data_IF_372854951768
#
_entry.id   IF_372854951768
#
_cell.length_a   1.000
_cell.length_b   1.000
_cell.length_c   1.000
_cell.angle_alpha   90.00
_cell.angle_beta   90.00
_cell.angle_gamma   90.00
#
_symmetry.space_group_name_H-M   'P 1'
#
loop_
_entity.id
_entity.type
_entity.pdbx_description
1 polymer ?
#
# COMPACT_ATOMS: atom_id res chain seq x y z
N UNK A 1 24.95 -73.18 50.83
CA UNK A 1 24.32 -72.68 51.36
C UNK A 1 23.38 -72.13 50.22
N UNK A 2 22.60 -71.63 49.61
CA UNK A 2 21.30 -71.37 48.93
C UNK A 2 21.18 -69.79 49.97
N UNK A 3 21.64 -68.37 48.95
CA UNK A 3 20.99 -67.23 49.09
C UNK A 3 19.88 -66.87 49.44
N UNK A 4 19.57 -66.55 49.78
CA UNK A 4 17.98 -65.76 50.45
C UNK A 4 18.38 -64.65 49.31
N UNK A 5 17.01 -64.40 48.42
CA UNK A 5 16.70 -63.33 48.09
C UNK A 5 15.66 -61.84 48.17
N UNK A 6 16.17 -61.31 49.30
CA UNK A 6 15.29 -60.04 49.67
C UNK A 6 14.56 -59.67 48.47
N UNK A 7 13.67 -60.00 48.53
CA UNK A 7 12.32 -59.02 47.68
C UNK A 7 12.97 -57.39 47.77
N UNK A 8 13.15 -56.49 47.05
CA UNK A 8 13.02 -54.90 46.39
C UNK A 8 11.46 -54.53 47.03
N UNK A 9 11.21 -53.69 48.14
CA UNK A 9 9.86 -53.26 48.59
C UNK A 9 9.37 -53.19 46.64
N UNK A 10 7.78 -53.07 46.63
CA UNK A 10 7.32 -52.72 46.10
C UNK A 10 7.32 -51.03 46.03
N UNK A 11 7.67 -50.48 45.10
CA UNK A 11 7.81 -48.96 44.67
C UNK A 11 6.08 -49.00 44.88
N UNK A 12 6.37 -47.53 45.68
CA UNK A 12 4.49 -46.71 45.78
C UNK A 12 4.05 -46.71 44.73
N UNK A 13 2.73 -47.11 44.21
CA UNK A 13 2.28 -46.99 42.78
C UNK A 13 1.65 -44.98 42.63
N UNK A 14 2.26 -44.40 42.03
CA UNK A 14 2.39 -43.25 41.74
C UNK A 14 0.97 -43.02 41.17
N UNK A 15 0.12 -42.94 42.29
CA UNK A 15 -1.87 -42.82 41.07
C UNK A 15 -1.87 -41.77 40.66
N UNK A 16 -2.01 -41.76 39.57
CA UNK A 16 -2.13 -40.57 38.64
C UNK A 16 -3.64 -39.66 39.07
N UNK A 17 -3.88 -39.03 39.64
CA UNK A 17 -5.08 -38.47 39.73
C UNK A 17 -6.26 -38.53 38.43
N UNK A 18 -6.91 -39.96 37.97
CA UNK A 18 -7.83 -40.37 37.45
C UNK A 18 -8.51 -38.71 37.39
N UNK A 19 -8.27 -38.46 35.65
CA UNK A 19 -8.79 -37.07 35.29
C UNK A 19 -10.66 -37.85 35.17
N UNK A 20 -11.44 -37.00 35.98
CA UNK A 20 -12.42 -37.78 36.39
C UNK A 20 -13.37 -37.09 35.74
N UNK A 21 -13.14 -35.93 34.56
CA UNK A 21 -14.02 -35.28 33.72
C UNK A 21 -13.47 -35.19 32.61
N UNK A 22 -13.58 -36.10 31.61
CA UNK A 22 -13.64 -35.71 30.09
C UNK A 22 -14.17 -34.35 29.65
N UNK A 23 -13.68 -33.15 29.63
CA UNK A 23 -14.56 -31.82 29.02
C UNK A 23 -16.01 -32.64 27.99
N UNK A 24 -16.39 -31.81 28.02
CA UNK A 24 -17.73 -32.08 26.81
C UNK A 24 -16.93 -31.75 25.18
N UNK A 25 -17.13 -33.15 24.47
CA UNK A 25 -16.46 -33.95 23.13
C UNK A 25 -16.67 -32.00 22.59
N UNK A 26 -15.35 -32.09 21.82
CA UNK A 26 -15.41 -30.59 21.11
C UNK A 26 -16.12 -31.12 19.85
N UNK A 27 -16.83 -30.12 19.69
CA UNK A 27 -17.45 -30.09 18.25
C UNK A 27 -16.60 -29.59 17.06
N UNK A 28 -16.16 -30.48 16.32
CA UNK A 28 -15.57 -30.38 14.69
C UNK A 28 -16.54 -29.63 13.88
N UNK A 29 -17.76 -29.53 13.95
CA UNK A 29 -18.46 -28.40 13.38
C UNK A 29 -19.15 -27.13 13.80
N UNK A 30 -18.57 -26.95 14.92
CA UNK A 30 -18.95 -25.53 15.50
C UNK A 30 -18.62 -24.26 14.40
N UNK A 31 -19.14 -23.44 14.69
CA UNK A 31 -19.64 -22.13 14.13
C UNK A 31 -18.15 -21.37 13.71
N UNK A 32 -17.50 -20.82 12.77
CA UNK A 32 -16.44 -19.85 12.96
C UNK A 32 -16.67 -18.75 13.37
N UNK A 33 -17.85 -18.11 13.77
CA UNK A 33 -18.40 -16.85 13.16
C UNK A 33 -17.92 -16.32 12.54
N UNK A 34 -18.19 -15.10 12.16
CA UNK A 34 -17.75 -13.99 11.04
C UNK A 34 -16.27 -13.49 10.62
N UNK A 35 -15.54 -13.30 9.84
CA UNK A 35 -14.20 -12.70 9.84
C UNK A 35 -14.65 -11.34 10.07
N UNK A 36 -13.70 -10.50 10.95
CA UNK A 36 -13.89 -9.30 11.68
C UNK A 36 -13.41 -8.00 9.77
N UNK A 37 -13.79 -6.78 10.31
CA UNK A 37 -13.83 -6.06 9.31
C UNK A 37 -12.04 -6.25 8.86
N UNK A 38 -11.86 -6.66 7.71
CA UNK A 38 -10.05 -6.49 7.07
C UNK A 38 -9.39 -5.43 7.16
N UNK A 39 -8.14 -5.80 6.94
CA UNK A 39 -6.94 -3.87 6.62
C UNK A 39 -7.04 -4.60 5.19
N UNK A 40 -7.30 -3.54 4.38
CA UNK A 40 -7.02 -3.43 3.12
C UNK A 40 -6.11 -2.17 2.53
N UNK A 41 -4.49 -2.52 2.13
CA UNK A 41 -4.03 -1.67 1.49
C UNK A 41 -3.08 -1.83 0.67
N UNK A 42 -2.38 -1.24 -0.42
CA UNK A 42 -1.55 -1.05 -1.21
C UNK A 42 -0.22 -0.44 -0.33
N UNK A 43 0.54 -1.56 -0.15
CA UNK A 43 1.89 -1.40 0.15
C UNK A 43 2.83 -0.56 -0.98
N UNK A 44 3.82 0.25 -0.54
CA UNK A 44 4.71 1.26 -1.43
C UNK A 44 5.86 0.47 -1.39
N UNK A 45 6.24 0.33 -3.03
CA UNK A 45 7.01 -0.31 -3.64
C UNK A 45 8.08 -0.83 -3.05
N UNK A 46 9.10 -0.32 -2.33
CA UNK A 46 9.77 -0.97 -1.33
C UNK A 46 9.35 -2.09 -0.90
N UNK A 47 7.96 -2.80 -0.49
CA UNK A 47 7.75 -3.82 -0.10
C UNK A 47 7.42 -5.02 -1.09
N UNK A 48 6.79 -4.45 -2.37
CA UNK A 48 6.13 -5.43 -3.15
C UNK A 48 7.84 -5.27 -4.76
N UNK A 49 8.45 -5.37 -4.34
CA UNK A 49 9.73 -5.93 -5.60
C UNK A 49 9.36 -5.23 -6.36
N UNK A 50 8.15 -4.10 -7.14
CA UNK A 50 7.50 -3.12 -7.88
C UNK A 50 6.67 -3.46 -8.35
N UNK A 51 5.65 -4.80 -8.16
CA UNK A 51 4.26 -5.30 -8.53
C UNK A 51 3.35 -4.35 -7.62
N UNK A 52 1.91 -4.30 -8.64
CA UNK A 52 0.96 -4.30 -8.18
C UNK A 52 0.31 -5.02 -7.22
N UNK A 53 0.06 -4.68 -5.56
CA UNK A 53 -0.23 -5.25 -4.63
C UNK A 53 -1.58 -5.04 -3.57
N UNK A 54 -2.15 -5.57 -3.57
CA UNK A 54 -3.07 -5.51 -2.52
C UNK A 54 -2.55 -6.60 -1.45
N UNK A 55 -2.70 -5.77 -0.12
CA UNK A 55 -2.14 -6.58 1.18
C UNK A 55 -3.35 -6.73 1.99
N UNK A 56 -4.25 -7.95 2.52
CA UNK A 56 -4.88 -8.20 3.14
C UNK A 56 -4.88 -9.13 4.55
N UNK A 57 -4.96 -8.42 5.61
CA UNK A 57 -5.03 -8.69 7.06
C UNK A 57 -6.10 -9.40 7.51
N UNK A 58 -6.74 -10.18 8.26
CA UNK A 58 -8.02 -10.45 8.53
C UNK A 58 -8.06 -11.49 10.14
N UNK A 59 -8.74 -11.55 10.83
CA UNK A 59 -9.13 -11.89 11.96
C UNK A 59 -10.54 -12.62 12.56
N UNK A 60 -10.75 -12.78 13.48
CA UNK A 60 -11.97 -13.69 13.56
C UNK A 60 -11.98 -13.37 15.15
N UNK A 61 -13.20 -14.39 15.38
CA UNK A 61 -13.64 -14.64 17.06
C UNK A 61 -13.04 -15.75 17.45
N UNK A 62 -13.01 -16.31 18.81
CA UNK A 62 -12.41 -17.55 19.45
C UNK A 62 -12.08 -19.22 18.46
N UNK A 63 -13.31 -19.45 17.50
CA UNK A 63 -13.81 -20.29 16.81
C UNK A 63 -13.10 -20.20 15.59
N UNK A 64 -13.25 -19.21 15.41
CA UNK A 64 -12.32 -18.53 13.85
C UNK A 64 -10.77 -19.06 13.73
N UNK A 65 -10.64 -20.42 12.31
CA UNK A 65 -9.23 -21.08 12.26
C UNK A 65 -8.69 -20.41 10.89
N UNK A 66 -9.31 -19.29 10.07
CA UNK A 66 -9.17 -18.99 9.45
C UNK A 66 -9.97 -17.97 8.02
N UNK A 67 -9.70 -17.84 7.26
CA UNK A 67 -11.18 -17.31 5.81
C UNK A 67 -10.15 -17.92 4.32
N UNK A 68 -11.53 -17.97 3.55
CA UNK A 68 -10.71 -17.96 1.92
C UNK A 68 -10.96 -16.80 1.40
N UNK A 69 -10.17 -16.23 0.79
CA UNK A 69 -10.71 -14.62 0.14
C UNK A 69 -11.03 -15.27 -1.27
N UNK A 70 -12.20 -13.98 -1.65
CA UNK A 70 -12.74 -13.86 -3.11
C UNK A 70 -13.08 -12.45 -3.42
N UNK A 71 -12.40 -12.55 -4.69
CA UNK A 71 -12.11 -11.28 -5.24
C UNK A 71 -13.51 -10.98 -6.58
N UNK A 72 -13.99 -9.88 -6.44
CA UNK A 72 -14.88 -9.36 -7.54
C UNK A 72 -14.54 -7.92 -7.86
N UNK A 73 -14.60 -7.76 -9.09
CA UNK A 73 -14.44 -6.27 -10.02
C UNK A 73 -16.22 -5.94 -10.24
N UNK A 74 -17.18 -6.75 -10.29
CA UNK A 74 -18.51 -6.00 -10.53
C UNK A 74 -19.42 -6.11 -9.08
N UNK A 75 -18.95 -6.65 -8.19
CA UNK A 75 -19.21 -6.96 -6.93
C UNK A 75 -20.77 -8.06 -6.87
N UNK A 76 -20.72 -8.89 -7.78
CA UNK A 76 -21.64 -10.07 -8.39
C UNK A 76 -20.59 -11.70 -8.37
N UNK A 77 -19.70 -11.53 -9.39
CA UNK A 77 -19.40 -12.75 -9.43
C UNK A 77 -17.67 -12.83 -8.96
N UNK A 78 -17.73 -13.62 -7.97
CA UNK A 78 -16.45 -13.79 -7.22
C UNK A 78 -15.60 -14.99 -7.35
N UNK A 79 -14.53 -14.84 -7.55
CA UNK A 79 -13.25 -15.40 -7.96
C UNK A 79 -12.61 -15.93 -6.78
N UNK A 80 -12.15 -16.97 -6.38
CA UNK A 80 -11.53 -17.47 -5.24
C UNK A 80 -10.07 -17.03 -5.73
N UNK A 81 -9.65 -16.39 -4.97
CA UNK A 81 -7.74 -15.69 -4.85
C UNK A 81 -6.97 -16.56 -3.70
N UNK A 82 -7.73 -16.99 -2.44
CA UNK A 82 -6.40 -17.91 -1.37
C UNK A 82 -7.20 -17.53 -0.59
N UNK A 83 -6.09 -18.00 0.83
CA UNK A 83 -6.95 -18.66 1.92
C UNK A 83 -6.02 -18.05 3.10
N UNK A 84 -6.53 -17.20 3.93
CA UNK A 84 -5.73 -16.65 5.08
C UNK A 84 -5.88 -18.01 6.19
N UNK A 85 -4.87 -18.84 6.70
CA UNK A 85 -4.92 -20.11 8.33
C UNK A 85 -4.30 -18.96 9.85
N UNK A 86 -4.53 -17.92 9.43
CA UNK A 86 -3.77 -17.41 11.19
C UNK A 86 -4.39 -16.30 10.82
N UNK A 87 -5.06 -15.67 11.80
CA UNK A 87 -5.36 -14.22 12.43
C UNK A 87 -4.50 -13.39 12.53
N UNK A 88 -4.38 -11.96 11.58
CA UNK A 88 -3.72 -10.90 11.55
C UNK A 88 -3.35 -10.38 13.02
N UNK A 89 -2.61 -9.67 13.28
CA UNK A 89 -2.44 -8.84 14.97
C UNK A 89 -2.84 -7.67 14.67
N UNK A 90 -4.21 -7.17 14.33
CA UNK A 90 -5.14 -6.45 14.13
C UNK A 90 -5.84 -6.10 15.25
N UNK A 91 -6.33 -4.35 15.27
CA UNK A 91 -6.83 -3.94 15.93
C UNK A 91 -6.90 -2.09 15.64
N UNK A 92 -7.57 -1.26 16.64
CA UNK A 92 -7.65 0.07 16.65
C UNK A 92 -6.78 0.54 17.50
N UNK A 93 -6.73 1.74 17.24
CA UNK A 93 -6.15 3.10 18.43
C UNK A 93 -6.69 3.25 19.31
N UNK A 94 -6.75 3.23 20.45
CA UNK A 94 -7.35 3.71 21.83
C UNK A 94 -7.09 5.04 22.32
N UNK A 95 -6.18 5.93 21.49
CA UNK A 95 -5.81 7.53 21.15
C UNK A 95 -5.68 7.84 20.28
N UNK A 96 -5.46 9.10 20.20
CA UNK A 96 -5.03 10.00 18.77
C UNK A 96 -3.49 9.91 19.16
N UNK A 97 -3.02 9.93 17.91
CA UNK A 97 -1.59 9.73 17.69
C UNK A 97 -1.35 11.30 16.46
N UNK A 98 -0.68 12.35 17.51
CA UNK A 98 -0.28 13.30 16.73
C UNK A 98 0.45 13.19 15.40
N UNK A 99 0.55 14.18 14.52
CA UNK A 99 1.88 13.97 13.29
C UNK A 99 2.90 14.64 14.00
N UNK A 100 3.99 14.03 13.79
CA UNK A 100 5.13 14.06 14.22
C UNK A 100 6.49 14.18 12.99
N UNK A 101 7.64 14.49 13.39
CA UNK A 101 8.65 13.93 12.42
C UNK A 101 9.06 12.85 12.94
N UNK A 102 9.99 11.87 12.01
CA UNK A 102 10.73 10.96 12.35
C UNK A 102 12.42 11.57 12.96
N UNK A 103 12.27 10.86 13.56
CA UNK A 103 12.15 9.73 14.65
C UNK A 103 10.82 10.66 15.86
N UNK A 104 9.73 10.02 15.86
CA UNK A 104 9.14 10.23 16.72
C UNK A 104 9.59 9.92 18.37
N UNK A 105 9.92 10.49 19.05
CA UNK A 105 10.16 9.77 20.43
C UNK A 105 9.61 10.73 21.53
N UNK A 106 8.41 11.46 21.01
CA UNK A 106 7.58 12.12 22.21
C UNK A 106 6.44 11.75 21.91
N UNK A 107 5.81 11.18 21.30
CA UNK A 107 4.48 10.52 21.01
C UNK A 107 4.40 9.12 21.48
N UNK A 108 3.13 8.69 21.52
CA UNK A 108 2.58 7.26 21.84
C UNK A 108 1.74 6.79 21.75
N UNK A 109 2.14 5.67 20.58
CA UNK A 109 1.08 4.94 20.10
C UNK A 109 0.45 3.80 20.78
N UNK A 110 -0.57 4.67 21.25
CA UNK A 110 -1.98 3.39 21.91
C UNK A 110 -2.64 1.99 21.27
N UNK A 111 -2.77 0.93 21.27
CA UNK A 111 -3.68 0.37 20.51
C UNK A 111 -4.72 -0.69 21.72
N UNK A 112 -5.41 -1.12 20.72
CA UNK A 112 -5.70 -2.49 21.42
C UNK A 112 -6.09 -3.18 20.24
N UNK A 113 -5.68 -4.52 20.76
CA UNK A 113 -5.55 -5.58 20.01
C UNK A 113 -6.68 -6.93 20.13
N UNK A 114 -7.46 -6.33 21.15
CA UNK A 114 -8.55 -7.18 21.99
C UNK A 114 -9.36 -8.51 20.89
N UNK A 115 -10.03 -7.50 19.81
CA UNK A 115 -10.44 -8.24 18.45
C UNK A 115 -9.30 -9.61 17.78
N UNK A 116 -8.06 -9.45 17.90
CA UNK A 116 -7.03 -10.15 17.09
C UNK A 116 -6.20 -11.24 18.59
N UNK A 117 -6.85 -10.82 19.44
CA UNK A 117 -5.99 -11.36 20.66
C UNK A 117 -4.01 -11.46 20.56
N UNK A 118 -3.81 -10.65 19.44
CA UNK A 118 -2.80 -10.37 19.02
C UNK A 118 -1.68 -9.95 20.25
N UNK A 119 -0.47 -10.17 20.26
CA UNK A 119 0.99 -10.07 20.76
C UNK A 119 1.79 -8.78 20.24
N UNK A 120 2.17 -8.25 20.98
CA UNK A 120 3.37 -7.37 20.45
C UNK A 120 4.74 -7.21 21.43
N UNK A 121 5.81 -7.61 20.52
CA UNK A 121 7.20 -8.14 21.65
C UNK A 121 7.51 -6.61 20.95
N UNK A 122 8.49 -6.07 22.01
CA UNK A 122 9.66 -4.78 21.85
C UNK A 122 10.77 -5.65 21.23
N UNK A 123 11.38 -4.68 20.10
CA UNK A 123 12.29 -4.89 19.67
C UNK A 123 13.74 -3.32 20.84
N UNK A 124 14.96 -3.76 19.65
CA UNK A 124 15.89 -3.17 20.03
C UNK A 124 15.55 -1.10 19.28
N UNK A 125 16.26 -0.54 19.47
CA UNK A 125 16.41 0.86 18.43
C UNK A 125 17.10 0.36 17.05
N UNK A 126 17.65 -0.36 17.14
CA UNK A 126 18.21 -0.81 15.75
C UNK A 126 17.17 -1.72 15.35
N UNK A 127 16.11 -2.68 15.39
CA UNK A 127 15.37 -3.57 15.06
C UNK A 127 14.25 -2.15 14.61
N UNK A 128 13.77 -0.68 15.14
CA UNK A 128 12.98 0.13 14.89
C UNK A 128 13.67 0.76 13.56
N UNK A 129 14.98 0.86 14.09
CA UNK A 129 15.09 1.90 12.63
C UNK A 129 15.64 0.74 11.05
N UNK A 130 15.53 -0.88 11.55
CA UNK A 130 15.38 -1.67 10.02
C UNK A 130 14.23 -1.99 9.59
N UNK A 131 12.84 -1.01 10.86
CA UNK A 131 11.83 -1.80 10.29
C UNK A 131 11.39 -3.01 10.58
N UNK A 132 11.56 -3.78 11.47
CA UNK A 132 11.40 -5.25 11.79
C UNK A 132 10.22 -4.84 12.84
N UNK A 133 10.03 -4.33 13.18
CA UNK A 133 8.51 -3.93 14.23
C UNK A 133 7.35 -3.56 13.53
N UNK A 134 7.59 -3.20 11.73
CA UNK A 134 6.64 -2.94 11.09
C UNK A 134 4.81 -3.08 11.43
N UNK A 135 4.09 -2.10 11.27
CA UNK A 135 2.75 -1.90 11.28
C UNK A 135 2.22 -0.92 10.55
N UNK A 136 1.44 -0.94 10.02
CA UNK A 136 0.31 -0.39 9.61
C UNK A 136 -0.64 0.62 10.41
N UNK A 137 -0.74 1.41 10.53
CA UNK A 137 -1.93 2.46 11.03
C UNK A 137 -2.56 3.55 10.15
N UNK A 138 -3.63 2.90 9.19
CA UNK A 138 -4.44 4.16 8.87
C UNK A 138 -3.84 4.63 7.76
N UNK A 139 -3.08 4.15 6.65
CA UNK A 139 -2.65 4.74 5.91
C UNK A 139 -1.13 4.71 6.00
N UNK A 140 -0.78 4.87 7.01
CA UNK A 140 0.93 5.20 7.75
C UNK A 140 1.46 4.21 8.11
N UNK A 141 2.58 3.48 7.00
CA UNK A 141 3.74 2.48 7.82
C UNK A 141 4.85 3.38 8.82
N UNK A 142 4.37 2.76 10.18
CA UNK A 142 5.14 2.81 10.96
C UNK A 142 6.30 1.30 11.72
N UNK A 143 7.08 1.78 12.13
CA UNK A 143 8.04 0.96 13.26
C UNK A 143 8.13 1.45 14.66
N UNK A 144 8.38 0.41 15.42
CA UNK A 144 8.15 0.77 16.83
C UNK A 144 9.71 -0.01 17.52
N UNK A 145 9.92 0.67 18.68
CA UNK A 145 10.82 0.24 19.40
C UNK A 145 10.53 -1.05 20.86
N UNK A 146 9.92 -0.01 21.54
CA UNK A 146 9.04 -0.51 22.57
C UNK A 146 7.57 -0.90 22.69
N UNK A 147 7.15 -2.06 22.71
CA UNK A 147 5.71 -2.44 23.42
C UNK A 147 5.38 -3.09 24.86
N UNK A 148 4.66 -1.86 25.76
CA UNK A 148 4.54 -1.94 26.85
C UNK A 148 3.00 -2.26 26.62
N UNK A 149 2.64 -3.74 27.71
CA UNK A 149 1.93 -4.02 27.65
C UNK A 149 1.11 -3.24 28.51
N UNK A 150 -0.14 -2.43 28.85
CA UNK A 150 -1.14 -1.98 29.68
C UNK A 150 -2.32 -2.32 30.06
N UNK A 151 -2.99 -3.14 29.34
CA UNK A 151 -3.92 -3.95 29.81
C UNK A 151 -4.10 -5.51 29.22
N UNK A 152 -5.13 -6.22 28.95
CA UNK A 152 -5.13 -7.68 28.44
C UNK A 152 -5.37 -7.19 26.45
N UNK A 153 -4.10 -7.58 25.60
CA UNK A 153 -3.95 -6.90 24.48
C UNK A 153 -3.90 -5.85 24.08
N UNK A 154 -3.76 -4.65 25.30
CA UNK A 154 -3.36 -3.16 25.20
C UNK A 154 -2.00 -2.96 25.16
N UNK A 155 -1.70 -2.26 24.15
CA UNK A 155 -0.30 -1.66 24.31
C UNK A 155 0.06 -0.27 24.44
N UNK A 156 1.21 0.27 24.51
CA UNK A 156 1.34 1.31 24.35
C UNK A 156 2.93 1.35 23.34
N UNK A 157 2.78 1.76 21.85
CA UNK A 157 4.43 1.59 21.73
C UNK A 157 4.60 3.06 21.42
N UNK A 158 6.33 2.88 22.05
CA UNK A 158 7.52 4.14 21.79
C UNK A 158 8.77 4.12 20.85
N UNK A 159 8.85 5.18 21.07
CA UNK A 159 10.34 5.66 20.14
C UNK A 159 9.63 5.00 18.43
N UNK A 160 8.69 5.91 17.74
CA UNK A 160 8.16 5.42 16.38
C UNK A 160 9.31 6.24 15.47
N UNK A 161 9.25 5.21 14.23
CA UNK A 161 9.65 5.78 13.07
C UNK A 161 8.34 6.02 12.22
N UNK A 162 8.60 7.18 11.42
CA UNK A 162 7.40 7.87 11.27
C UNK A 162 7.38 7.69 9.60
N UNK A 163 6.53 7.45 8.73
CA UNK A 163 6.76 7.75 7.32
C UNK A 163 7.54 6.64 6.60
N UNK A 164 7.83 4.92 7.13
CA UNK A 164 8.31 3.75 6.79
C UNK A 164 8.06 4.03 5.39
N UNK A 165 9.29 3.55 4.47
CA UNK A 165 8.52 3.46 3.16
C UNK A 165 8.61 4.55 2.35
N UNK A 166 8.24 5.69 3.05
CA UNK A 166 7.92 6.96 2.45
C UNK A 166 6.15 7.28 2.32
N UNK A 167 5.71 6.40 2.86
CA UNK A 167 3.83 6.68 3.47
C UNK A 167 4.21 8.18 4.01
N UNK A 168 2.81 8.74 3.90
CA UNK A 168 2.23 10.34 4.08
C UNK A 168 2.59 9.94 5.52
N UNK A 169 3.37 10.91 6.47
CA UNK A 169 3.00 11.25 7.98
C UNK A 169 1.89 12.10 8.71
N UNK A 170 0.76 11.58 9.24
CA UNK A 170 -0.14 12.10 9.79
C UNK A 170 -0.48 11.66 11.11
N UNK A 171 -1.99 13.02 11.31
CA UNK A 171 -2.45 12.37 12.35
C UNK A 171 -3.26 11.17 12.07
N UNK A 172 -3.47 10.60 13.24
CA UNK A 172 -4.27 9.56 13.70
C UNK A 172 -5.52 9.80 14.68
N UNK A 173 -6.46 9.30 14.27
CA UNK A 173 -7.54 9.23 15.69
C UNK A 173 -7.70 7.84 16.13
N UNK A 174 -8.34 8.35 17.31
CA UNK A 174 -8.89 7.08 17.71
C UNK A 174 -9.65 6.48 17.41
N UNK A 175 -9.53 4.69 16.96
CA UNK A 175 -10.23 3.99 16.50
C UNK A 175 -10.05 3.48 15.14
N UNK A 176 -9.24 4.56 14.84
CA UNK A 176 -8.01 4.22 13.39
C UNK A 176 -7.56 2.58 13.39
N UNK A 177 -7.32 2.36 12.29
CA UNK A 177 -7.14 0.92 12.02
C UNK A 177 -5.39 0.60 11.77
N UNK A 178 -5.51 -0.09 12.98
CA UNK A 178 -3.73 -0.75 13.02
C UNK A 178 -3.56 -2.40 12.89
N UNK A 179 -2.30 -2.69 12.34
CA UNK A 179 -2.10 -3.92 12.12
C UNK A 179 -0.93 -4.15 12.22
N UNK A 180 -0.23 -4.72 12.82
CA UNK A 180 1.17 -5.29 12.99
C UNK A 180 1.45 -6.94 12.09
N UNK A 181 2.54 -6.87 11.04
CA UNK A 181 2.68 -8.00 10.15
C UNK A 181 4.27 -7.29 9.91
N UNK A 182 4.97 -8.37 9.38
CA UNK A 182 6.10 -8.43 8.67
C UNK A 182 5.69 -8.69 7.16
N UNK A 183 6.82 -9.09 6.77
CA UNK A 183 7.18 -8.72 4.99
C UNK A 183 6.98 -10.64 4.81
N UNK A 184 7.02 -11.78 5.45
CA UNK A 184 6.87 -13.19 5.15
C UNK A 184 5.73 -13.31 6.66
N UNK A 185 5.09 -12.39 7.22
CA UNK A 185 4.04 -12.93 7.73
C UNK A 185 3.15 -13.86 7.54
N UNK A 186 2.87 -15.07 8.09
CA UNK A 186 1.96 -15.96 7.12
C UNK A 186 0.14 -15.29 7.45
N UNK A 187 -0.04 -14.20 8.34
CA UNK A 187 -1.42 -13.50 8.37
C UNK A 187 -1.76 -12.83 7.37
N UNK A 188 -0.94 -12.37 6.53
CA UNK A 188 -0.79 -11.66 5.61
C UNK A 188 -1.02 -12.29 4.15
N UNK A 189 -1.95 -11.73 3.26
CA UNK A 189 -2.46 -12.15 1.64
C UNK A 189 -2.27 -11.10 1.17
N UNK A 190 -1.28 -11.64 -0.04
CA UNK A 190 -0.62 -10.43 -0.77
C UNK A 190 -1.51 -10.72 -2.09
N UNK A 191 -1.90 -9.94 -2.95
CA UNK A 191 -2.82 -10.25 -3.73
C UNK A 191 -2.33 -9.36 -5.23
N UNK A 192 -1.45 -9.70 -6.02
CA UNK A 192 -0.80 -8.76 -7.32
C UNK A 192 -1.86 -8.94 -8.55
N UNK A 193 -2.27 -7.76 -9.43
CA UNK A 193 -3.23 -7.47 -9.58
C UNK A 193 -2.56 -6.75 -11.16
N UNK A 194 -2.82 -6.96 -12.35
CA UNK A 194 -2.70 -6.00 -13.20
C UNK A 194 -2.57 -5.02 -13.06
N UNK A 195 -1.75 -3.89 -13.75
CA UNK A 195 -1.75 -2.52 -13.53
C UNK A 195 -3.53 -2.40 -14.15
N UNK A 196 -3.95 -2.80 -15.45
CA UNK A 196 -5.34 -2.50 -15.83
C UNK A 196 -6.55 -2.80 -15.30
N UNK A 197 -6.04 -3.19 -13.46
CA UNK A 197 -7.34 -2.59 -12.75
C UNK A 197 -7.14 -1.34 -12.13
N UNK A 198 -5.65 -0.48 -11.81
CA UNK A 198 -5.89 0.62 -11.46
C UNK A 198 -7.08 1.62 -11.73
N UNK A 199 -7.68 2.17 -10.82
CA UNK A 199 -8.98 2.99 -10.83
C UNK A 199 -9.67 2.07 -10.65
N UNK A 200 -9.87 0.88 -10.38
CA UNK A 200 -11.20 0.02 -10.32
C UNK A 200 -11.48 0.01 -8.86
N UNK A 201 -12.37 -0.48 -8.46
CA UNK A 201 -12.55 -1.31 -7.27
C UNK A 201 -12.76 -2.67 -7.02
N UNK A 202 -12.20 -3.14 -5.87
CA UNK A 202 -12.15 -4.97 -5.77
C UNK A 202 -13.09 -4.67 -4.46
N UNK A 203 -13.86 -6.00 -4.81
CA UNK A 203 -15.55 -6.29 -3.84
C UNK A 203 -14.60 -7.51 -3.21
N UNK A 204 -14.35 -7.50 -1.61
CA UNK A 204 -13.52 -8.79 -1.10
C UNK A 204 -14.63 -9.46 -0.21
N UNK A 205 -14.65 -10.61 -0.21
CA UNK A 205 -15.87 -11.34 0.75
C UNK A 205 -14.54 -12.44 1.40
N UNK A 206 -15.06 -12.66 2.29
CA UNK A 206 -14.06 -13.95 3.29
C UNK A 206 -14.64 -14.56 4.09
N UNK A 207 -15.45 -15.80 3.34
CA UNK A 207 -16.06 -16.75 4.08
C UNK A 207 -15.22 -17.38 4.70
N UNK A 208 -15.59 -16.99 6.42
CA UNK A 208 -14.54 -18.19 6.89
C UNK A 208 -14.57 -19.44 7.51
N UNK A 209 -13.59 -20.45 8.40
CA UNK A 209 -14.17 -21.24 8.60
C UNK A 209 -13.20 -21.75 10.00
N UNK A 210 -13.68 -22.60 10.54
CA UNK A 210 -13.58 -22.67 12.20
C UNK A 210 -11.84 -23.83 12.49
N UNK A 211 -11.47 -23.51 13.54
CA UNK A 211 -10.55 -23.89 14.42
C UNK A 211 -9.86 -25.40 13.58
N UNK A 212 -11.19 -26.24 13.46
CA UNK A 212 -10.67 -27.52 12.29
C UNK A 212 -11.02 -27.56 11.39
N UNK A 213 -10.79 -26.51 10.47
CA UNK A 213 -10.91 -26.04 8.92
C UNK A 213 -12.27 -26.70 8.92
N UNK A 214 -13.40 -26.72 9.38
CA UNK A 214 -14.71 -27.33 8.56
C UNK A 214 -15.76 -26.35 9.07
N UNK A 215 -16.82 -26.49 8.32
CA UNK A 215 -17.90 -25.36 8.82
C UNK A 215 -17.31 -24.18 7.72
N UNK A 216 -17.45 -23.83 6.48
CA UNK A 216 -16.85 -23.13 5.68
C UNK A 216 -17.72 -22.27 5.55
N UNK A 217 -18.30 -20.86 5.68
CA UNK A 217 -19.55 -20.35 5.29
C UNK A 217 -19.89 -19.95 3.92
N UNK A 218 -20.59 -19.65 3.28
CA UNK A 218 -21.20 -19.92 2.06
C UNK A 218 -21.11 -18.20 1.49
N UNK A 219 -20.62 -17.79 0.53
CA UNK A 219 -20.59 -16.36 -0.34
C UNK A 219 -22.18 -15.20 0.07
N UNK A 220 -22.98 -16.17 -0.30
CA UNK A 220 -24.62 -15.47 0.42
C UNK A 220 -24.55 -14.95 1.56
N UNK A 221 -25.07 -13.83 1.77
CA UNK A 221 -25.21 -12.85 2.98
C UNK A 221 -23.80 -12.41 3.30
N UNK A 222 -22.19 -12.93 2.76
CA UNK A 222 -21.77 -12.27 3.51
C UNK A 222 -21.70 -10.53 2.17
N UNK A 223 -21.25 -9.65 3.32
CA UNK A 223 -21.18 -8.08 3.08
C UNK A 223 -19.71 -8.07 2.23
N UNK A 224 -19.56 -7.36 1.17
CA UNK A 224 -18.15 -7.62 0.61
C UNK A 224 -17.46 -5.98 1.35
N UNK A 225 -16.57 -6.40 1.49
CA UNK A 225 -15.46 -4.78 1.82
C UNK A 225 -14.58 -4.54 0.45
N UNK A 226 -14.55 -3.18 0.30
CA UNK A 226 -14.70 -2.97 -1.39
C UNK A 226 -13.04 -1.59 -1.08
N UNK A 227 -12.31 -2.09 -1.67
CA UNK A 227 -11.20 -1.02 -2.25
C UNK A 227 -10.92 -0.60 -3.25
N UNK A 228 -10.41 0.71 -3.57
CA UNK A 228 -10.07 1.12 -4.68
C UNK A 228 -8.69 1.28 -5.26
N UNK A 229 -8.48 0.93 -6.04
CA UNK A 229 -7.07 0.30 -6.41
C UNK A 229 -6.21 1.26 -6.78
N UNK A 230 -5.36 2.13 -6.25
CA UNK A 230 -4.51 3.63 -6.87
C UNK A 230 -3.14 3.39 -7.65
N UNK A 231 -2.21 1.66 -7.52
CA UNK A 231 -1.28 1.07 -8.02
C UNK A 231 -0.27 1.53 -7.30
N UNK A 232 -0.60 2.62 -5.96
CA UNK A 232 1.03 3.12 -5.12
C UNK A 232 1.93 1.87 -5.41
N UNK A 233 1.99 0.48 -5.06
CA UNK A 233 2.84 -0.60 -5.15
C UNK A 233 3.47 -0.67 -6.14
N UNK A 234 3.63 -0.27 -7.22
CA UNK A 234 3.87 -0.51 -8.59
C UNK A 234 5.24 0.59 -8.63
N UNK A 235 6.16 -0.13 -9.03
CA UNK A 235 7.57 0.79 -9.25
C UNK A 235 7.32 1.79 -10.82
N UNK A 236 6.48 2.63 -10.47
CA UNK A 236 6.45 4.12 -11.45
C UNK A 236 7.33 4.00 -12.08
N UNK A 237 7.44 3.66 -13.70
CA UNK A 237 8.17 3.53 -14.74
C UNK A 237 8.51 4.97 -14.89
N UNK A 238 9.51 5.66 -15.81
CA UNK A 238 9.19 6.69 -16.32
C UNK A 238 8.56 6.63 -17.61
N UNK A 239 7.28 7.49 -17.57
CA UNK A 239 6.59 7.93 -19.01
C UNK A 239 7.39 8.85 -19.92
N UNK A 240 7.67 8.80 -21.16
CA UNK A 240 8.10 10.35 -21.59
C UNK A 240 7.19 10.41 -23.15
N UNK A 241 6.80 11.56 -23.25
CA UNK A 241 6.36 12.11 -24.40
C UNK A 241 7.14 13.07 -25.18
N UNK A 242 8.14 12.37 -26.17
CA UNK A 242 8.65 12.97 -27.02
C UNK A 242 8.20 13.23 -28.69
N UNK A 243 8.72 14.49 -29.22
CA UNK A 243 8.24 15.11 -30.25
C UNK A 243 9.34 15.51 -31.00
N UNK A 244 9.27 16.58 -32.05
CA UNK A 244 10.36 17.25 -32.67
C UNK A 244 9.80 18.07 -33.87
N UNK A 245 10.03 18.82 -34.32
CA UNK A 245 9.50 19.73 -35.49
C UNK A 245 10.48 20.40 -36.59
N UNK A 246 10.33 20.07 -37.46
CA UNK A 246 11.38 20.50 -38.65
C UNK A 246 11.29 21.69 -38.95
N UNK A 247 12.21 22.75 -38.89
CA UNK A 247 12.15 24.61 -39.41
C UNK A 247 11.35 25.30 -38.41
N UNK A 248 11.38 26.45 -38.72
CA UNK A 248 10.60 27.26 -37.80
C UNK A 248 8.61 26.98 -37.67
N UNK A 249 8.30 26.63 -36.36
CA UNK A 249 6.70 26.96 -36.66
C UNK A 249 6.35 28.41 -36.92
N UNK A 250 5.04 28.02 -37.43
CA UNK A 250 4.43 29.54 -37.54
C UNK A 250 3.19 29.69 -36.46
N UNK A 251 3.15 30.66 -36.73
CA UNK A 251 2.12 31.52 -35.62
C UNK A 251 1.00 30.66 -34.89
N UNK A 252 0.90 30.22 -33.51
CA UNK A 252 -0.06 29.48 -32.88
C UNK A 252 -0.07 28.32 -33.53
N UNK A 253 1.30 27.75 -33.84
CA UNK A 253 1.00 26.45 -34.61
C UNK A 253 1.11 25.31 -33.79
N UNK A 254 0.09 24.31 -33.30
CA UNK A 254 0.55 23.02 -32.36
C UNK A 254 1.48 22.13 -33.21
N UNK A 255 3.13 22.10 -32.70
CA UNK A 255 3.74 20.99 -32.97
C UNK A 255 3.56 19.88 -32.60
N UNK A 256 3.10 19.62 -31.49
CA UNK A 256 2.63 18.01 -30.92
C UNK A 256 0.72 18.22 -30.35
N UNK A 257 0.33 17.07 -30.51
CA UNK A 257 -0.34 16.47 -29.97
C UNK A 257 -0.54 14.73 -29.73
N UNK A 258 -0.40 14.48 -28.36
CA UNK A 258 -0.23 13.31 -27.75
C UNK A 258 -1.51 13.03 -27.45
N UNK A 259 -2.16 11.43 -27.56
CA UNK A 259 -3.38 10.95 -26.49
C UNK A 259 -2.83 10.18 -25.68
N UNK A 260 -3.11 10.07 -24.39
CA UNK A 260 -2.67 9.27 -23.21
C UNK A 260 -3.48 7.99 -23.49
N UNK A 261 -3.14 7.00 -23.38
CA UNK A 261 -3.84 5.52 -23.59
C UNK A 261 -3.71 4.69 -21.78
N UNK A 262 -2.74 5.45 -21.07
CA UNK A 262 -2.64 4.98 -20.06
C UNK A 262 -2.04 6.44 -19.18
N UNK A 263 -3.07 6.05 -17.68
CA UNK A 263 -2.80 7.69 -16.67
C UNK A 263 -1.09 7.41 -16.62
N UNK A 264 -0.48 8.88 -16.86
CA UNK A 264 0.74 9.57 -16.51
C UNK A 264 0.88 10.92 -16.06
N UNK A 265 1.68 10.83 -14.83
CA UNK A 265 1.74 11.97 -13.91
C UNK A 265 2.94 12.59 -14.31
N UNK A 266 2.87 14.34 -14.52
CA UNK A 266 3.74 15.13 -14.88
C UNK A 266 4.21 16.00 -13.48
N UNK A 267 4.87 15.91 -12.84
CA UNK A 267 5.66 16.55 -11.97
C UNK A 267 5.14 18.12 -11.78
N UNK A 268 5.09 18.62 -10.76
CA UNK A 268 5.26 20.37 -11.08
C UNK A 268 6.75 20.79 -11.59
N UNK A 269 6.98 21.53 -12.19
CA UNK A 269 8.10 22.51 -13.34
C UNK A 269 8.83 21.24 -14.61
N UNK A 270 7.68 19.86 -14.96
CA UNK A 270 8.21 19.44 -15.15
C UNK A 270 9.71 18.88 -15.43
N UNK A 271 10.05 18.75 -13.87
CA UNK A 271 11.12 18.01 -13.57
C UNK A 271 12.21 17.02 -14.28
N UNK A 272 13.30 16.54 -14.95
CA UNK A 272 13.65 15.63 -15.93
C UNK A 272 13.37 15.70 -17.32
N UNK A 273 12.61 17.15 -17.77
CA UNK A 273 12.17 17.36 -19.20
C UNK A 273 13.37 17.85 -20.04
N UNK A 274 13.78 18.25 -21.34
CA UNK A 274 14.39 18.63 -21.90
C UNK A 274 13.98 18.75 -23.21
N UNK A 275 14.25 20.20 -23.81
CA UNK A 275 14.11 20.54 -25.05
C UNK A 275 15.58 21.34 -25.77
N UNK A 276 15.54 20.91 -27.06
CA UNK A 276 16.74 21.81 -27.86
C UNK A 276 15.52 22.09 -29.39
N UNK A 277 16.88 23.16 -29.41
CA UNK A 277 16.75 23.56 -30.95
C UNK A 277 17.73 23.58 -31.93
N UNK A 278 18.02 23.40 -33.17
CA UNK A 278 19.12 23.32 -34.02
C UNK A 278 19.42 24.37 -34.55
N UNK A 279 18.57 26.09 -33.85
CA UNK A 279 18.79 27.15 -34.07
C UNK A 279 17.95 27.83 -32.85
N UNK A 280 19.00 28.57 -32.50
CA UNK A 280 18.86 29.32 -31.35
C UNK A 280 17.78 30.74 -31.89
N UNK A 281 17.42 30.88 -30.33
CA UNK A 281 16.27 31.69 -30.64
C UNK A 281 17.08 33.57 -30.46
N UNK A 282 16.38 33.96 -30.95
CA UNK A 282 16.77 36.01 -30.93
C UNK A 282 16.13 36.53 -30.30
N UNK A 283 15.00 36.19 -29.84
CA UNK A 283 13.85 36.92 -28.75
C UNK A 283 13.50 35.38 -28.37
N UNK A 284 12.46 35.89 -26.91
CA UNK A 284 11.74 35.04 -26.40
C UNK A 284 11.04 33.89 -26.91
N UNK A 285 10.86 32.49 -26.97
CA UNK A 285 9.88 31.85 -27.55
C UNK A 285 9.57 31.25 -26.67
N UNK A 286 7.91 31.22 -26.30
CA UNK A 286 7.20 30.55 -25.23
C UNK A 286 6.15 29.67 -25.94
N UNK A 287 6.44 28.60 -25.81
CA UNK A 287 5.04 27.25 -26.33
C UNK A 287 4.16 26.88 -25.24
N UNK A 288 3.62 26.80 -25.64
CA UNK A 288 1.93 26.59 -24.43
C UNK A 288 2.06 25.24 -24.57
N UNK A 289 2.06 24.51 -23.55
CA UNK A 289 1.47 23.19 -23.12
C UNK A 289 0.17 23.29 -22.31
N UNK A 290 -0.53 21.85 -23.35
CA UNK A 290 -1.73 21.86 -22.78
C UNK A 290 -2.55 20.92 -22.30
N UNK A 291 -3.47 20.56 -21.75
CA UNK A 291 -4.13 19.67 -21.17
C UNK A 291 -5.58 19.83 -21.66
N UNK A 292 -6.31 19.21 -22.75
CA UNK A 292 -7.49 18.71 -23.58
C UNK A 292 -7.95 20.53 -23.63
N UNK A 293 -7.09 21.36 -24.34
CA UNK A 293 -7.09 22.78 -24.84
C UNK A 293 -6.86 23.91 -23.65
N UNK A 294 -6.71 23.01 -22.20
CA UNK A 294 -6.40 24.37 -21.03
C UNK A 294 -4.96 24.51 -20.80
N UNK A 295 -4.06 25.56 -20.81
CA UNK A 295 -2.88 25.53 -20.65
C UNK A 295 -2.52 25.11 -19.39
N UNK A 296 -1.15 24.46 -19.28
CA UNK A 296 -0.97 23.77 -18.00
C UNK A 296 0.39 24.17 -17.40
N UNK A 297 1.09 24.21 -18.54
CA UNK A 297 2.33 24.88 -18.53
C UNK A 297 3.16 25.24 -19.90
N UNK A 298 4.87 25.39 -19.89
CA UNK A 298 5.50 26.42 -21.21
C UNK A 298 6.80 25.43 -20.86
N UNK A 299 7.20 25.33 -22.66
CA UNK A 299 8.68 25.04 -22.73
C UNK A 299 9.17 26.43 -23.44
N UNK A 300 10.15 27.21 -22.97
CA UNK A 300 10.72 28.37 -23.27
C UNK A 300 11.90 28.52 -23.63
N UNK A 301 12.55 29.56 -24.63
CA UNK A 301 13.89 29.25 -25.08
C UNK A 301 13.89 30.54 -25.11
N UNK A 302 14.98 30.88 -24.14
CA UNK A 302 15.33 32.23 -23.88
C UNK A 302 16.41 32.99 -25.46
N UNK A 303 16.43 34.60 -25.20
CA UNK A 303 17.37 34.98 -25.89
C UNK A 303 18.48 34.18 -25.89
N UNK A 304 19.17 33.92 -27.25
CA UNK A 304 20.67 33.47 -27.43
C UNK A 304 20.44 31.47 -27.46
N UNK A 305 19.34 31.38 -26.92
CA UNK A 305 19.23 29.72 -26.16
C UNK A 305 18.67 28.66 -27.17
N UNK A 306 19.60 27.95 -27.70
CA UNK A 306 18.90 26.42 -28.18
C UNK A 306 18.65 25.51 -27.16
N UNK A 307 18.31 25.37 -25.45
CA UNK A 307 17.85 24.60 -24.90
C UNK A 307 16.88 25.61 -24.19
N UNK A 308 15.95 24.42 -24.34
CA UNK A 308 14.36 25.37 -23.76
C UNK A 308 14.31 24.70 -21.89
N UNK A 309 13.86 25.82 -21.23
CA UNK A 309 13.10 25.48 -19.90
C UNK A 309 11.42 24.94 -19.98
N UNK A 310 11.92 24.59 -18.94
CA UNK A 310 10.14 24.04 -18.71
C UNK A 310 9.47 24.74 -17.31
N UNK A 311 8.09 25.09 -17.52
CA UNK A 311 7.33 24.94 -16.38
C UNK A 311 6.07 24.83 -16.01
N UNK A 312 5.60 24.24 -15.35
CA UNK A 312 4.33 23.94 -15.08
C UNK A 312 4.39 24.22 -13.53
N UNK A 313 2.98 24.60 -13.10
CA UNK A 313 2.90 25.28 -11.79
C UNK A 313 2.37 23.95 -10.75
N UNK A 314 1.33 23.18 -11.26
CA UNK A 314 0.85 22.20 -10.54
C UNK A 314 1.14 20.82 -10.96
N UNK A 315 1.56 19.82 -10.40
CA UNK A 315 1.68 18.74 -10.93
C UNK A 315 -0.01 18.10 -11.35
N UNK A 316 0.42 17.57 -12.97
CA UNK A 316 -0.64 16.93 -13.83
C UNK A 316 -0.72 16.03 -14.40
N UNK A 317 -1.97 15.17 -13.64
CA UNK A 317 -2.14 13.86 -14.33
C UNK A 317 -3.00 13.23 -15.74
N UNK A 318 -2.55 13.08 -16.48
CA UNK A 318 -3.11 12.25 -17.73
C UNK A 318 -3.83 11.11 -17.67
N UNK A 319 -5.13 11.07 -18.01
CA UNK A 319 -5.85 9.63 -18.18
C UNK A 319 -6.23 9.16 -19.74
N UNK A 320 -6.42 7.68 -19.86
CA UNK A 320 -6.69 7.48 -20.89
C UNK A 320 -7.74 8.47 -21.67
N UNK A 321 -7.30 8.48 -23.27
CA UNK A 321 -7.86 9.55 -23.61
C UNK A 321 -8.52 11.44 -23.49
N UNK A 322 -7.32 11.28 -22.48
CA UNK A 322 -6.74 12.86 -22.59
C UNK A 322 -5.94 13.20 -23.81
N UNK A 323 -5.61 14.46 -23.88
CA UNK A 323 -4.71 14.98 -25.06
C UNK A 323 -3.84 16.27 -24.23
N UNK A 324 -2.62 15.79 -25.10
CA UNK A 324 -1.42 16.65 -24.38
C UNK A 324 -1.27 17.39 -25.89
N UNK A 325 -1.19 18.70 -25.92
CA UNK A 325 -0.55 19.49 -27.05
C UNK A 325 1.25 20.52 -26.34
N UNK A 326 1.53 20.88 -27.61
CA UNK A 326 2.38 21.95 -27.13
C UNK A 326 1.72 22.68 -28.93
N UNK A 327 2.25 24.13 -28.15
CA UNK A 327 1.75 25.23 -29.01
C UNK A 327 2.95 26.33 -29.54
N UNK A 328 2.94 26.85 -30.26
CA UNK A 328 3.98 27.78 -30.89
C UNK A 328 3.19 29.58 -30.32
N UNK A 329 4.47 30.07 -29.78
CA UNK A 329 3.25 31.55 -29.71
C UNK A 329 2.53 32.08 -30.81
N UNK A 330 2.01 33.15 -30.53
CA UNK A 330 1.41 34.24 -31.70
C UNK A 330 2.40 35.03 -32.26
N UNK A 331 3.64 35.56 -31.69
CA UNK A 331 4.57 35.95 -32.58
C UNK A 331 5.99 34.97 -32.53
N UNK A 332 6.00 34.30 -33.31
CA UNK A 332 6.75 32.95 -33.09
C UNK A 332 8.50 33.59 -33.26
N UNK A 333 9.30 33.42 -33.10
CA UNK A 333 11.11 33.45 -33.26
C UNK A 333 11.28 32.89 -34.61
N UNK A 334 11.65 34.29 -35.47
CA UNK A 334 11.89 33.88 -36.90
C UNK A 334 13.17 32.68 -37.03
N UNK A 335 13.92 32.60 -36.04
CA UNK A 335 14.92 31.87 -36.24
C UNK A 335 15.69 30.79 -35.41
N UNK A 336 14.11 30.19 -34.57
CA UNK A 336 14.17 29.07 -34.04
C UNK A 336 13.63 28.05 -34.60
N UNK A 337 14.70 27.18 -34.81
CA UNK A 337 14.11 25.89 -35.66
C UNK A 337 14.58 24.54 -35.07
N UNK A 338 14.34 23.47 -36.09
CA UNK A 338 14.66 21.92 -35.82
C UNK A 338 14.31 22.27 -34.10
N UNK A 339 13.31 21.69 -33.69
CA UNK A 339 13.14 21.95 -32.57
C UNK A 339 12.80 20.14 -31.83
N UNK A 340 13.14 19.94 -30.76
CA UNK A 340 13.11 18.30 -30.31
C UNK A 340 13.01 18.62 -29.02
N UNK A 341 12.14 17.70 -28.18
CA UNK A 341 11.96 17.56 -26.97
C UNK A 341 11.48 16.38 -26.25
N UNK A 342 11.97 16.26 -24.88
CA UNK A 342 10.99 14.85 -24.21
C UNK A 342 10.64 15.45 -22.46
N UNK A 343 9.27 15.13 -22.66
CA UNK A 343 8.62 15.37 -21.57
C UNK A 343 8.88 14.13 -20.64
N UNK A 344 9.15 14.14 -19.38
CA UNK A 344 9.36 13.14 -18.40
C UNK A 344 8.04 13.36 -17.59
N UNK A 345 7.40 12.49 -17.12
CA UNK A 345 5.99 11.92 -16.24
C UNK A 345 6.96 10.56 -15.50
N UNK A 346 5.40 10.22 -14.69
CA UNK A 346 5.31 8.55 -14.22
C UNK A 346 4.06 8.12 -14.86
N UNK A 347 4.21 6.81 -14.97
CA UNK A 347 3.47 6.19 -14.52
C UNK A 347 1.99 5.59 -13.93
#
# INVERSE_FOLDING_TARGET
MPGTITPIGVGTAIAYPKQTTAGPPLDPLVDPGDTNPPILFEPPSGLTAGDTEVWIIATGGIQWGGCQIWLSLDGTTYAYAGTIYRGGRQGVLTATLPSHADPDTANTLSVDLTESQGQLLSGTTADADAFVTLCYCDGELIAYRTATLTAAHQYDLTYLRRGVYGTPIGAHSTGASFARFGPNDPSLFKYVYPASFIGQTIHVKLPAFNIFGQSLQGLAGLTPTSYSLTGDGAVQGPAYVAGSWSGSPAASQVIERYIFVTPVAFPAGLGGSYGTAGAAATNPATFSIAKNGTAIGTMDFAIGAATASFTMTTATTFIAGDVLTIAAPATPDPTLANLAWTLTGTL
#
